data_IF_937692709006
#
_entry.id   IF_937692709006
#
_cell.length_a   1.000
_cell.length_b   1.000
_cell.length_c   1.000
_cell.angle_alpha   90.00
_cell.angle_beta   90.00
_cell.angle_gamma   90.00
#
_symmetry.space_group_name_H-M   'P 1'
#
loop_
_entity.id
_entity.type
_entity.pdbx_description
1 polymer ?
#
# COMPACT_ATOMS: atom_id res chain seq x y z
N UNK A 1 -47.12 22.04 15.39
CA UNK A 1 -46.49 21.46 14.41
C UNK A 1 -45.14 21.38 15.18
N UNK A 2 -44.55 20.51 16.18
CA UNK A 2 -43.31 20.90 16.69
C UNK A 2 -43.03 19.09 16.60
N UNK A 3 -43.31 18.34 16.18
CA UNK A 3 -43.32 17.17 15.45
C UNK A 3 -42.50 16.87 14.69
N UNK A 4 -42.59 17.59 13.46
CA UNK A 4 -41.81 17.42 12.19
C UNK A 4 -40.39 17.60 12.27
N UNK A 5 -39.69 18.88 13.05
CA UNK A 5 -38.66 19.81 13.21
C UNK A 5 -37.74 18.34 13.69
N UNK A 6 -38.05 17.61 14.75
CA UNK A 6 -36.94 16.40 15.41
C UNK A 6 -37.02 15.40 14.70
N UNK A 7 -37.87 15.19 13.90
CA UNK A 7 -37.30 13.88 12.43
C UNK A 7 -36.53 14.21 11.59
N UNK A 8 -35.96 15.13 11.67
CA UNK A 8 -35.08 15.89 10.64
C UNK A 8 -33.55 16.25 11.13
N UNK A 9 -33.50 16.25 12.59
CA UNK A 9 -32.36 16.13 13.01
C UNK A 9 -31.69 14.98 13.67
N UNK A 10 -32.61 14.28 13.69
CA UNK A 10 -31.79 12.21 13.35
C UNK A 10 -31.11 11.78 12.04
N UNK A 11 -31.56 12.28 11.06
CA UNK A 11 -31.29 11.79 9.92
C UNK A 11 -29.72 12.46 9.14
N UNK A 12 -29.22 13.24 10.22
CA UNK A 12 -27.90 13.83 10.02
C UNK A 12 -27.20 12.70 10.46
N UNK A 13 -27.49 12.05 11.85
CA UNK A 13 -25.99 10.92 12.40
C UNK A 13 -25.93 10.12 11.69
N UNK A 14 -24.63 10.53 11.39
CA UNK A 14 -23.68 9.44 11.04
C UNK A 14 -23.88 8.13 9.61
N UNK A 15 -24.12 8.54 8.41
CA UNK A 15 -23.02 8.07 7.20
C UNK A 15 -21.52 8.50 7.76
N UNK A 16 -20.59 7.86 8.92
CA UNK A 16 -19.50 8.00 9.17
C UNK A 16 -19.27 6.65 8.64
N UNK A 17 -19.17 6.27 7.59
CA UNK A 17 -18.29 4.91 7.11
C UNK A 17 -17.19 5.04 7.48
N UNK A 18 -16.81 4.34 8.42
CA UNK A 18 -15.46 3.56 8.79
C UNK A 18 -15.18 3.19 7.93
N UNK A 19 -14.20 4.01 6.79
CA UNK A 19 -13.05 3.12 5.80
C UNK A 19 -12.28 2.66 6.55
N UNK A 20 -11.64 1.46 6.40
CA UNK A 20 -10.73 0.48 6.15
C UNK A 20 -9.34 0.92 6.04
N UNK A 21 -8.83 1.65 7.07
CA UNK A 21 -7.82 2.72 6.44
C UNK A 21 -6.75 1.54 6.17
N UNK A 22 -6.26 1.47 4.96
CA UNK A 22 -4.95 0.92 4.30
C UNK A 22 -3.64 1.76 4.39
N UNK A 23 -2.69 0.92 4.01
CA UNK A 23 -1.40 1.52 3.64
C UNK A 23 -1.43 2.19 2.57
N UNK A 24 -1.02 3.48 2.10
CA UNK A 24 -1.07 3.86 1.15
C UNK A 24 0.01 3.77 0.11
N UNK A 25 0.18 2.58 -0.60
CA UNK A 25 1.13 1.32 -1.48
C UNK A 25 1.34 2.68 -2.68
N UNK A 26 2.64 3.35 -3.19
CA UNK A 26 2.90 3.61 -3.87
C UNK A 26 3.97 2.96 -4.73
N UNK A 27 4.19 3.20 -6.39
CA UNK A 27 5.45 2.60 -6.78
C UNK A 27 6.99 3.11 -6.68
N UNK A 28 7.95 3.24 -6.64
CA UNK A 28 9.00 3.20 -6.67
C UNK A 28 9.46 4.91 -6.63
N UNK A 29 9.08 5.10 -7.72
CA UNK A 29 9.00 6.33 -8.70
C UNK A 29 8.41 7.31 -7.93
N UNK A 30 6.63 7.44 -8.01
CA UNK A 30 5.91 7.98 -7.31
C UNK A 30 6.54 8.48 -5.68
N UNK A 31 6.93 7.28 -4.93
CA UNK A 31 8.11 7.52 -3.70
C UNK A 31 8.87 8.54 -3.54
N UNK A 32 9.60 8.61 -4.87
CA UNK A 32 11.26 9.32 -4.79
C UNK A 32 10.24 10.43 -5.44
N UNK A 33 9.57 10.54 -6.35
CA UNK A 33 8.76 11.90 -6.89
C UNK A 33 8.34 12.74 -5.92
N UNK A 34 7.34 12.05 -5.07
CA UNK A 34 7.11 12.45 -3.53
C UNK A 34 8.54 12.89 -2.47
N UNK A 35 9.15 12.20 -2.53
CA UNK A 35 10.40 12.43 -1.79
C UNK A 35 10.63 13.25 -1.68
N UNK A 36 11.43 13.71 -3.39
CA UNK A 36 11.90 15.23 -3.71
C UNK A 36 11.20 16.70 -3.10
N UNK A 37 9.45 16.07 -3.10
CA UNK A 37 8.54 17.52 -2.60
C UNK A 37 8.71 17.47 -1.30
N UNK A 38 8.38 16.34 -0.61
CA UNK A 38 8.11 16.59 1.11
C UNK A 38 9.10 15.18 1.65
N UNK A 39 10.54 15.80 2.05
CA UNK A 39 10.85 14.68 2.49
C UNK A 39 10.39 14.25 3.71
N UNK A 40 10.36 12.07 3.22
CA UNK A 40 9.86 11.34 4.30
C UNK A 40 10.90 10.21 3.76
N UNK A 41 10.81 8.89 4.70
CA UNK A 41 11.66 7.39 4.25
C UNK A 41 10.45 6.86 3.61
N UNK A 42 11.65 6.19 2.72
CA UNK A 42 10.96 5.39 2.12
C UNK A 42 11.15 3.86 2.72
N UNK A 43 10.05 3.36 3.34
CA UNK A 43 9.73 1.83 3.44
C UNK A 43 8.84 0.96 2.39
N UNK A 44 10.14 0.21 2.18
CA UNK A 44 9.82 -1.23 1.19
C UNK A 44 9.22 -2.53 1.54
N UNK A 45 8.54 -2.74 1.17
CA UNK A 45 7.78 -4.35 1.59
C UNK A 45 7.99 -5.18 0.17
N UNK A 46 9.63 -5.81 0.41
CA UNK A 46 10.26 -6.97 -0.58
C UNK A 46 9.32 -7.97 -0.38
N UNK A 47 8.61 -8.36 -1.29
CA UNK A 47 7.66 -9.71 -1.74
C UNK A 47 8.36 -10.58 -2.62
N UNK A 48 7.38 -12.08 -3.06
CA UNK A 48 6.75 -12.52 -3.71
C UNK A 48 5.91 -13.05 -3.73
N UNK A 49 5.02 -13.64 -4.80
CA UNK A 49 4.03 -14.03 -4.85
C UNK A 49 3.69 -15.43 -4.32
N UNK A 50 4.90 -16.44 -3.76
CA UNK A 50 5.12 -17.22 -3.70
C UNK A 50 5.29 -17.46 -1.86
N UNK A 51 5.68 -16.33 -1.60
CA UNK A 51 5.89 -16.27 -0.31
C UNK A 51 5.06 -16.33 0.96
N UNK A 52 4.93 -17.65 1.63
CA UNK A 52 4.05 -17.42 2.42
C UNK A 52 4.01 -16.54 4.00
N UNK A 53 5.44 -16.47 4.01
CA UNK A 53 5.70 -15.39 5.28
C UNK A 53 5.43 -14.04 5.32
N UNK A 54 5.70 -13.78 3.74
CA UNK A 54 5.01 -12.48 3.18
C UNK A 54 4.00 -12.47 3.47
N UNK A 55 3.02 -13.07 3.11
CA UNK A 55 1.68 -13.50 3.24
C UNK A 55 0.97 -12.87 4.24
N UNK A 56 1.71 -13.83 5.37
CA UNK A 56 1.01 -13.37 6.68
C UNK A 56 1.54 -12.37 7.48
N UNK A 57 2.82 -11.78 7.03
CA UNK A 57 2.98 -10.19 7.28
C UNK A 57 1.91 -9.42 6.75
N UNK A 58 1.25 -9.28 5.27
CA UNK A 58 0.62 -8.50 4.74
C UNK A 58 -0.78 -8.80 5.80
N UNK A 59 -1.34 -9.67 5.56
CA UNK A 59 -2.20 -10.34 6.87
C UNK A 59 -2.65 -9.83 8.09
N UNK A 60 -1.50 -10.09 8.72
CA UNK A 60 -1.80 -10.31 10.22
C UNK A 60 -1.01 -8.16 10.34
N UNK A 61 -0.21 -7.98 10.14
CA UNK A 61 0.69 -6.55 10.43
C UNK A 61 -0.27 -4.99 9.36
N UNK A 62 -0.13 -5.33 8.20
CA UNK A 62 -0.37 -4.24 7.38
C UNK A 62 -1.77 -3.64 7.18
N UNK A 63 -2.76 -4.63 7.72
CA UNK A 63 -4.00 -4.37 8.01
C UNK A 63 -4.21 -3.87 9.54
N UNK A 64 -3.41 -3.60 10.27
CA UNK A 64 -3.67 -3.07 11.75
C UNK A 64 -3.40 -1.59 11.62
N UNK A 65 -4.67 -1.36 12.66
CA UNK A 65 -4.67 0.16 12.13
C UNK A 65 -3.85 1.29 12.39
N UNK A 66 -2.89 0.61 13.90
CA UNK A 66 -1.85 1.28 14.80
C UNK A 66 -0.86 1.53 13.69
N UNK A 67 -0.51 0.20 12.78
CA UNK A 67 0.40 -0.08 11.87
C UNK A 67 0.44 0.76 11.00
N UNK A 68 -1.26 1.10 10.20
CA UNK A 68 -1.38 1.87 9.03
C UNK A 68 -1.08 3.19 9.16
N UNK A 69 -1.68 3.69 10.14
CA UNK A 69 -1.64 5.30 11.00
C UNK A 69 -0.09 5.59 10.71
N UNK A 70 0.84 4.19 11.27
CA UNK A 70 2.18 4.98 11.75
C UNK A 70 2.92 4.74 10.42
N UNK A 71 3.11 3.83 9.40
CA UNK A 71 3.14 3.79 8.35
C UNK A 71 3.32 5.33 7.11
N UNK A 72 1.66 5.60 7.19
CA UNK A 72 0.85 6.54 6.48
C UNK A 72 1.66 8.17 6.90
N UNK A 73 1.73 8.16 8.59
CA UNK A 73 2.33 9.28 8.94
C UNK A 73 3.80 9.24 8.11
N UNK A 74 4.49 8.39 8.49
CA UNK A 74 5.98 8.43 8.82
C UNK A 74 6.88 8.14 7.12
N UNK A 75 6.21 7.13 6.89
CA UNK A 75 6.45 6.80 5.43
C UNK A 75 5.80 6.89 4.48
N UNK A 76 6.73 6.59 3.08
CA UNK A 76 5.87 6.86 2.13
C UNK A 76 6.39 5.40 1.68
N UNK A 77 5.12 4.45 1.33
CA UNK A 77 4.97 2.82 1.52
C UNK A 77 5.14 2.11 -0.02
N UNK A 78 6.33 1.13 -0.36
CA UNK A 78 6.51 0.44 -1.49
C UNK A 78 6.54 -0.65 -1.26
N UNK A 79 5.52 -1.54 -2.09
CA UNK A 79 5.61 -2.62 -2.65
C UNK A 79 6.79 -3.34 -3.90
N UNK A 80 7.18 -4.04 -3.11
CA UNK A 80 7.95 -4.53 -4.69
C UNK A 80 8.19 -5.87 -4.53
N UNK A 81 7.67 -6.38 -5.89
CA UNK A 81 8.14 -7.62 -6.27
C UNK A 81 9.05 -8.14 -7.26
N UNK A 82 10.06 -9.00 -5.90
CA UNK A 82 11.55 -9.16 -5.96
C UNK A 82 11.76 -10.00 -7.41
N UNK A 83 10.80 -10.74 -8.02
CA UNK A 83 10.00 -11.60 -9.05
C UNK A 83 9.90 -11.34 -9.94
N UNK A 84 9.16 -9.92 -9.55
CA UNK A 84 8.26 -9.79 -10.74
C UNK A 84 8.75 -9.18 -11.98
N UNK A 85 8.07 -8.83 -12.91
CA UNK A 85 8.55 -8.22 -14.16
C UNK A 85 8.33 -6.74 -14.49
N UNK A 86 7.93 -5.62 -13.43
CA UNK A 86 8.39 -4.39 -13.29
C UNK A 86 9.76 -3.84 -13.65
N UNK A 87 9.35 -2.62 -14.31
CA UNK A 87 10.52 -2.15 -14.66
C UNK A 87 10.45 -0.89 -14.01
N UNK A 88 11.56 -0.99 -12.93
CA UNK A 88 12.26 -0.18 -11.89
C UNK A 88 12.93 1.36 -12.41
N UNK A 89 12.53 2.24 -12.52
CA UNK A 89 13.45 3.86 -13.03
C UNK A 89 13.97 4.50 -11.97
N UNK A 90 15.19 4.29 -11.81
CA UNK A 90 16.20 4.67 -11.09
C UNK A 90 16.93 5.55 -10.61
N UNK A 91 17.68 6.57 -10.30
CA UNK A 91 18.63 7.02 -10.58
C UNK A 91 19.31 7.61 -11.84
N UNK A 92 18.18 7.55 -12.79
CA UNK A 92 18.52 7.29 -14.87
C UNK A 92 18.79 6.35 -15.51
N UNK A 93 18.88 5.50 -14.46
CA UNK A 93 18.88 3.73 -14.91
C UNK A 93 17.65 3.21 -14.86
N UNK A 94 17.61 1.86 -15.82
CA UNK A 94 16.12 1.13 -15.89
C UNK A 94 16.74 -0.04 -15.14
N UNK A 95 15.99 -0.71 -14.78
CA UNK A 95 16.09 -2.16 -14.24
C UNK A 95 15.29 -3.08 -14.28
N UNK A 96 15.34 -4.21 -15.13
CA UNK A 96 14.25 -5.04 -15.23
C UNK A 96 14.46 -6.72 -15.16
N UNK A 97 13.79 -7.54 -15.05
CA UNK A 97 13.98 -8.84 -14.84
C UNK A 97 13.79 -9.92 -15.93
N UNK A 98 15.30 -9.95 -16.93
CA UNK A 98 14.78 -10.11 -18.72
C UNK A 98 14.74 -11.51 -18.17
N UNK A 99 15.20 -12.34 -17.12
CA UNK A 99 14.38 -13.87 -17.09
C UNK A 99 13.16 -14.16 -16.24
N UNK A 100 12.22 -13.25 -16.22
CA UNK A 100 11.08 -13.48 -15.75
C UNK A 100 10.49 -13.96 -16.99
N UNK A 101 9.76 -15.75 -15.95
CA UNK A 101 8.54 -16.29 -16.96
C UNK A 101 7.40 -16.39 -16.29
N UNK A 102 6.46 -16.08 -17.12
CA UNK A 102 5.42 -16.19 -15.91
C UNK A 102 4.24 -17.11 -15.86
N UNK A 103 4.93 -18.24 -16.33
CA UNK A 103 4.39 -19.68 -16.10
C UNK A 103 4.99 -20.04 -14.70
N UNK A 104 5.91 -19.85 -14.25
CA UNK A 104 6.91 -19.67 -12.88
C UNK A 104 6.05 -18.73 -11.88
N UNK A 105 6.04 -17.61 -12.30
CA UNK A 105 5.66 -16.09 -11.25
C UNK A 105 5.27 -16.41 -9.78
N UNK A 106 4.13 -17.58 -9.89
CA UNK A 106 3.74 -18.26 -8.57
C UNK A 106 4.88 -19.34 -7.93
N UNK A 107 5.83 -20.00 -7.92
CA UNK A 107 6.37 -21.11 -7.88
C UNK A 107 7.67 -20.54 -7.13
N UNK A 108 7.88 -21.04 -6.14
CA UNK A 108 9.59 -21.10 -5.28
C UNK A 108 10.91 -21.05 -6.07
N UNK A 109 11.54 -20.13 -6.09
CA UNK A 109 13.10 -20.01 -6.86
C UNK A 109 12.95 -20.39 -8.60
N UNK A 110 11.99 -19.33 -8.97
CA UNK A 110 11.66 -19.41 -10.03
C UNK A 110 12.97 -18.93 -11.15
#
# INVERSE_FOLDING_TARGET
>A
MKRKVFILLVSFFALATATAQEIKWMTLEEAIALQKKTPKKIMMDVYTAWCGPCKMLDKNTFHNKDVVEYVNKNYYAVKFNAEGNDVINYMGNSFSNPGYDPAKAARRNS
#
